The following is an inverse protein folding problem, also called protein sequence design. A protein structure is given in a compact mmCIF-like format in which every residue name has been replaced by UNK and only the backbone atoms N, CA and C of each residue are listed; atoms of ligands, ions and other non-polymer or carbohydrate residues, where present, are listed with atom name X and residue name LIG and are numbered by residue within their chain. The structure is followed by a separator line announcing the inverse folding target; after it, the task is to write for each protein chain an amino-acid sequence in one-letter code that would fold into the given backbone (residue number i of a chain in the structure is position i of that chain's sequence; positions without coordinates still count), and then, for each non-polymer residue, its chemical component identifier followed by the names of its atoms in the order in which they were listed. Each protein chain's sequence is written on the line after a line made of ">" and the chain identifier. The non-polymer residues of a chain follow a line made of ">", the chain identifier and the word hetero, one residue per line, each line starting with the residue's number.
data_IF_607365892017
#
_entry.id   IF_607365892017
#
_cell.length_a   1.000
_cell.length_b   1.000
_cell.length_c   1.000
_cell.angle_alpha   90.00
_cell.angle_beta   90.00
_cell.angle_gamma   90.00
#
_symmetry.space_group_name_H-M   'P 1'
#
loop_
_entity.id
_entity.type
_entity.pdbx_description
1 polymer ?
#
# COMPACT_ATOMS: atom_id res chain seq x y z
N UNK A 1 -6.67 12.10 23.97
CA UNK A 1 -5.15 12.37 23.64
C UNK A 1 -4.60 11.61 22.74
N UNK A 2 -5.08 12.48 21.13
CA UNK A 2 -4.83 11.79 20.01
C UNK A 2 -3.28 11.60 19.48
N UNK A 3 -2.41 10.33 19.49
CA UNK A 3 -1.04 10.96 19.46
C UNK A 3 -0.86 11.42 18.11
N UNK A 4 0.79 12.13 17.93
CA UNK A 4 0.94 13.12 17.03
C UNK A 4 0.65 12.51 15.52
N UNK A 5 1.27 11.55 15.69
CA UNK A 5 1.40 10.81 14.27
C UNK A 5 -0.33 10.35 13.32
N UNK A 6 -1.23 10.79 14.18
CA UNK A 6 -2.91 10.74 13.56
C UNK A 6 -3.24 12.03 12.94
N UNK A 7 -2.30 12.74 12.41
CA UNK A 7 -3.36 14.29 11.71
C UNK A 7 -2.46 13.79 10.51
N UNK A 8 -1.33 12.76 10.36
CA UNK A 8 -0.93 12.70 8.62
C UNK A 8 -1.41 11.63 7.68
N UNK A 9 -1.81 11.93 6.70
CA UNK A 9 -3.22 10.77 5.80
C UNK A 9 -2.28 10.36 5.28
N UNK A 10 -0.78 9.99 5.46
CA UNK A 10 -0.06 8.69 5.12
C UNK A 10 0.74 8.17 6.08
N UNK A 11 0.88 6.79 6.23
CA UNK A 11 1.29 6.32 7.19
C UNK A 11 2.01 4.47 6.69
N UNK A 12 3.69 4.95 7.28
CA UNK A 12 4.23 3.46 6.79
C UNK A 12 3.67 2.52 7.85
N UNK A 13 3.93 1.33 7.91
CA UNK A 13 4.65 0.14 8.60
C UNK A 13 5.89 -0.30 8.24
N UNK A 14 6.64 0.14 9.52
CA UNK A 14 7.53 -0.28 9.57
C UNK A 14 8.30 -1.55 9.59
N UNK A 15 8.57 -2.39 9.25
CA UNK A 15 9.05 -3.90 9.45
C UNK A 15 10.52 -4.46 9.68
N UNK A 16 10.49 -5.30 10.16
CA UNK A 16 12.52 -5.94 10.03
C UNK A 16 12.19 -6.86 8.38
N UNK A 17 13.26 -6.73 7.84
CA UNK A 17 13.73 -6.86 6.34
C UNK A 17 13.55 -8.33 6.17
N UNK A 18 13.48 -9.13 7.08
CA UNK A 18 13.05 -10.64 7.22
C UNK A 18 11.53 -10.69 7.38
N UNK A 19 10.66 -10.11 7.90
CA UNK A 19 9.41 -9.79 7.51
C UNK A 19 8.62 -9.93 6.30
N UNK A 20 8.13 -11.44 5.99
CA UNK A 20 7.19 -11.23 4.62
C UNK A 20 5.29 -11.34 4.80
N UNK A 21 5.10 -10.74 6.38
CA UNK A 21 3.33 -11.23 6.43
C UNK A 21 3.34 -9.62 6.38
N UNK A 22 3.64 -8.41 6.41
CA UNK A 22 2.96 -7.15 6.10
C UNK A 22 1.94 -7.47 5.40
N UNK A 23 2.13 -7.68 4.52
CA UNK A 23 0.55 -7.75 3.17
C UNK A 23 -0.96 -8.77 3.49
N UNK A 24 -0.34 -9.82 4.62
CA UNK A 24 -1.63 -10.33 5.41
C UNK A 24 -1.90 -9.38 6.30
N UNK A 25 -1.20 -8.59 7.23
CA UNK A 25 -1.38 -7.94 8.23
C UNK A 25 -2.10 -6.75 7.51
N UNK A 26 -2.22 -5.95 6.38
CA UNK A 26 -2.52 -5.00 5.77
C UNK A 26 -3.49 -5.60 5.04
N UNK A 27 -3.78 -6.48 4.86
CA UNK A 27 -5.58 -7.17 3.92
C UNK A 27 -6.22 -7.73 4.82
N UNK A 28 -5.76 -7.99 6.39
CA UNK A 28 -6.52 -8.22 7.06
C UNK A 28 -7.45 -6.82 7.84
N UNK A 29 -6.84 -5.83 7.91
CA UNK A 29 -6.84 -4.57 8.40
C UNK A 29 -7.78 -3.89 7.50
N UNK A 30 -8.07 -4.04 6.52
CA UNK A 30 -8.15 -3.88 4.98
C UNK A 30 -9.97 -3.84 4.93
N UNK A 31 -9.71 -5.75 5.03
CA UNK A 31 -11.04 -6.87 5.30
C UNK A 31 -12.07 -5.81 6.25
N UNK A 32 -11.03 -5.94 7.47
CA UNK A 32 -11.94 -6.04 8.88
C UNK A 32 -12.73 -3.78 8.55
N UNK A 33 -11.78 -3.19 7.91
CA UNK A 33 -12.53 -2.13 7.45
C UNK A 33 -13.71 -1.67 6.72
N UNK A 34 -13.83 -2.98 5.28
CA UNK A 34 -14.63 -3.24 4.71
C UNK A 34 -16.02 -3.62 5.23
N UNK A 35 -15.66 -4.34 6.06
CA UNK A 35 -16.79 -5.56 6.65
C UNK A 35 -17.41 -4.38 7.79
N UNK A 36 -16.90 -3.32 8.19
CA UNK A 36 -17.58 -2.54 9.03
C UNK A 36 -18.29 -0.97 8.22
N UNK A 37 -18.34 -1.20 6.58
CA UNK A 37 -19.02 -0.29 5.56
C UNK A 37 -18.07 0.80 5.03
N UNK A 38 -16.43 0.77 5.19
CA UNK A 38 -15.30 1.55 4.58
C UNK A 38 -15.22 0.93 3.60
N UNK A 39 -14.78 1.95 2.94
CA UNK A 39 -14.75 1.86 1.22
C UNK A 39 -13.04 1.82 1.52
N UNK A 40 -12.54 0.97 1.39
CA UNK A 40 -10.90 0.76 1.35
C UNK A 40 -10.79 0.04 -0.10
N UNK A 41 -9.48 0.87 -0.50
CA UNK A 41 -9.08 0.28 -1.97
C UNK A 41 -7.77 0.05 -1.75
N UNK A 42 -7.09 -0.28 -3.18
CA UNK A 42 -5.34 -0.28 -3.05
C UNK A 42 -5.00 -1.74 -3.27
N UNK A 43 -3.58 -1.41 -3.32
CA UNK A 43 -2.62 -3.05 -3.70
C UNK A 43 -1.83 -3.45 -2.75
N UNK A 44 -2.29 -4.45 -2.41
CA UNK A 44 -1.19 -5.34 -1.78
C UNK A 44 -0.77 -6.00 -2.21
N UNK A 45 0.61 -6.17 -2.12
CA UNK A 45 1.52 -7.59 -2.43
C UNK A 45 1.60 -9.21 -2.20
N UNK A 46 1.89 -9.70 -3.02
CA UNK A 46 1.92 -11.37 -1.93
C UNK A 46 2.91 -11.63 -2.71
N UNK A 47 3.95 -12.54 -2.10
CA UNK A 47 5.46 -13.07 -2.94
C UNK A 47 4.81 -14.75 -2.77
N UNK A 48 5.07 -15.33 -3.69
CA UNK A 48 4.23 -16.66 -3.76
C UNK A 48 5.84 -17.63 -4.69
N UNK A 49 5.92 -18.70 -5.05
CA UNK A 49 6.84 -19.47 -5.79
C UNK A 49 6.01 -20.23 -7.25
N UNK A 50 6.83 -20.10 -8.52
CA UNK A 50 6.38 -20.88 -9.55
C UNK A 50 7.01 -22.12 -9.16
N UNK A 51 6.05 -22.69 -9.63
CA UNK A 51 6.22 -24.84 -9.56
C UNK A 51 7.87 -24.70 -9.76
N UNK A 52 8.96 -23.78 -10.58
CA UNK A 52 10.15 -24.27 -10.27
C UNK A 52 11.29 -23.68 -9.42
N UNK A 53 10.35 -23.04 -8.57
CA UNK A 53 11.25 -22.80 -7.46
C UNK A 53 11.34 -20.71 -7.46
N UNK A 54 11.62 -20.22 -8.37
CA UNK A 54 11.25 -18.58 -9.06
C UNK A 54 10.57 -17.69 -8.17
N UNK A 55 11.24 -16.69 -7.48
CA UNK A 55 10.00 -15.60 -6.90
C UNK A 55 9.29 -15.36 -7.95
N UNK A 56 7.91 -15.61 -7.52
CA UNK A 56 6.82 -14.65 -7.98
C UNK A 56 6.04 -14.05 -7.57
N UNK A 57 5.80 -12.76 -7.85
CA UNK A 57 5.41 -11.25 -7.52
C UNK A 57 3.98 -11.03 -7.91
N UNK A 58 3.20 -10.84 -7.10
CA UNK A 58 1.50 -10.82 -7.34
C UNK A 58 1.41 -9.28 -6.85
N UNK A 59 0.12 -8.69 -7.23
CA UNK A 59 -0.55 -7.84 -6.84
C UNK A 59 -1.94 -8.10 -6.72
N UNK A 60 -2.58 -7.81 -5.60
CA UNK A 60 -4.03 -7.95 -4.71
C UNK A 60 -4.56 -6.58 -5.21
N UNK A 61 -5.85 -6.66 -5.88
CA UNK A 61 -6.62 -5.41 -5.44
C UNK A 61 -7.73 -5.81 -4.78
N UNK A 62 -7.48 -5.35 -3.68
CA UNK A 62 -8.35 -4.85 -2.19
C UNK A 62 -10.17 -5.21 -2.46
N UNK A 63 -10.00 -4.09 -3.39
CA UNK A 63 -11.70 -3.81 -4.04
C UNK A 63 -12.41 -5.32 -4.52
N UNK A 64 -11.85 -5.87 -5.53
CA UNK A 64 -12.01 -6.80 -7.15
C UNK A 64 -11.40 -8.02 -6.59
N UNK A 65 -10.86 -7.87 -6.07
CA UNK A 65 -9.76 -9.56 -5.88
C UNK A 65 -9.05 -9.79 -6.57
N UNK A 66 -8.78 -8.93 -7.92
CA UNK A 66 -8.34 -9.43 -9.42
C UNK A 66 -6.87 -9.40 -8.30
N UNK A 67 -6.08 -10.16 -9.28
CA UNK A 67 -4.54 -10.54 -9.38
C UNK A 67 -3.64 -9.94 -10.78
N UNK A 68 -2.97 -9.51 -10.50
CA UNK A 68 -1.88 -8.76 -11.42
C UNK A 68 -0.46 -9.35 -11.11
N UNK A 69 0.22 -10.30 -12.02
CA UNK A 69 1.36 -10.70 -12.18
C UNK A 69 2.67 -10.09 -12.61
N UNK A 70 3.08 -9.09 -11.31
CA UNK A 70 4.32 -9.12 -11.64
C UNK A 70 5.47 -9.40 -12.18
N UNK A 71 5.64 -10.17 -11.31
CA UNK A 71 7.33 -11.49 -11.98
C UNK A 71 6.70 -12.17 -13.36
N UNK A 72 7.73 -11.83 -14.06
CA UNK A 72 7.49 -12.66 -15.61
C UNK A 72 8.69 -13.74 -15.47
N UNK A 73 8.66 -15.27 -15.67
CA UNK A 73 8.74 -16.22 -15.61
C UNK A 73 10.19 -16.31 -16.90
N UNK A 74 10.80 -15.82 -17.12
CA UNK A 74 11.86 -15.69 -18.62
C UNK A 74 12.32 -16.95 -18.81
N UNK A 75 12.42 -18.18 -17.93
CA UNK A 75 12.64 -19.77 -18.19
C UNK A 75 14.17 -19.52 -17.25
N UNK A 76 14.51 -21.25 -17.58
CA UNK A 76 15.39 -21.51 -16.85
C UNK A 76 16.96 -21.14 -17.19
N UNK A 77 17.14 -20.17 -17.42
CA UNK A 77 18.55 -19.48 -18.32
C UNK A 77 18.47 -17.76 -16.99
N UNK A 78 16.89 -17.19 -16.51
CA UNK A 78 17.35 -16.19 -16.00
C UNK A 78 17.42 -16.23 -14.63
N UNK A 79 18.51 -15.53 -14.01
CA UNK A 79 18.59 -15.58 -12.69
C UNK A 79 18.19 -14.22 -11.88
N UNK A 80 17.09 -13.51 -12.71
CA UNK A 80 16.29 -12.81 -11.86
C UNK A 80 14.99 -12.61 -12.98
N UNK A 81 13.94 -12.36 -11.99
CA UNK A 81 12.79 -12.37 -12.43
C UNK A 81 12.65 -10.84 -12.51
N UNK A 82 12.02 -10.38 -14.03
CA UNK A 82 11.95 -9.13 -14.68
C UNK A 82 10.60 -8.92 -14.00
N UNK A 83 10.12 -7.23 -13.78
CA UNK A 83 9.26 -6.19 -13.84
C UNK A 83 7.99 -6.46 -15.03
N UNK A 84 7.14 -7.17 -14.72
CA UNK A 84 5.90 -7.25 -15.90
C UNK A 84 5.57 -5.54 -16.28
N UNK A 85 5.93 -4.71 -17.41
CA UNK A 85 5.65 -3.38 -17.25
C UNK A 85 3.86 -3.26 -17.57
N UNK A 86 3.69 -4.13 -18.38
CA UNK A 86 2.07 -3.90 -18.32
C UNK A 86 1.09 -4.48 -17.22
N UNK A 87 1.65 -5.66 -16.53
CA UNK A 87 0.80 -5.56 -14.81
C UNK A 87 1.04 -4.55 -14.24
N UNK A 88 2.16 -3.53 -14.18
CA UNK A 88 2.23 -2.46 -13.87
C UNK A 88 1.41 -1.80 -13.86
N UNK A 89 1.74 -1.00 -15.05
CA UNK A 89 0.73 -0.32 -16.00
C UNK A 89 -1.19 -0.71 -15.47
N UNK A 90 -1.61 -1.80 -15.36
CA UNK A 90 -2.92 -2.37 -14.77
C UNK A 90 -3.32 -2.05 -13.48
N UNK A 91 -2.11 -2.26 -12.45
CA UNK A 91 -2.32 -1.87 -10.76
C UNK A 91 -2.10 -0.28 -11.25
N UNK A 92 -1.52 0.50 -11.87
CA UNK A 92 -1.86 2.17 -11.56
C UNK A 92 -3.00 2.23 -12.35
N UNK A 93 -3.35 1.80 -13.09
CA UNK A 93 -4.98 1.73 -13.52
C UNK A 93 -6.26 1.57 -12.71
N UNK A 94 -5.85 0.45 -12.14
CA UNK A 94 -6.93 -0.09 -10.63
C UNK A 94 -6.40 1.50 -9.21
N UNK A 95 -5.11 1.99 -8.74
CA UNK A 95 -5.15 3.02 -8.11
C UNK A 95 -5.95 4.20 -8.33
N UNK A 96 -5.66 4.61 -9.93
CA UNK A 96 -6.57 5.52 -10.45
C UNK A 96 -8.20 5.62 -10.33
N UNK A 97 -8.58 4.30 -10.45
CA UNK A 97 -9.73 4.34 -10.31
C UNK A 97 -10.41 4.32 -9.26
N UNK A 98 -9.67 3.79 -8.04
CA UNK A 98 -9.86 3.69 -6.62
C UNK A 98 -10.10 5.19 -6.05
N UNK A 99 -9.17 5.94 -6.94
CA UNK A 99 -9.20 7.83 -6.25
C UNK A 99 -10.41 7.73 -6.88
N UNK A 100 -10.43 7.68 -8.58
CA UNK A 100 -11.69 8.37 -8.98
C UNK A 100 -13.00 8.25 -8.74
N UNK A 101 -13.26 7.04 -7.55
CA UNK A 101 -14.60 6.43 -6.98
C UNK A 101 -14.48 6.51 -5.63
N UNK A 102 -13.44 7.75 -5.12
CA UNK A 102 -13.81 8.30 -3.77
C UNK A 102 -13.45 7.58 -2.75
N UNK A 103 -12.80 6.36 -3.06
CA UNK A 103 -12.35 5.36 -1.39
C UNK A 103 -12.06 6.15 -0.21
N UNK A 104 -12.33 5.78 0.73
CA UNK A 104 -12.40 6.50 2.03
C UNK A 104 -11.04 6.20 2.75
N UNK A 105 -9.94 5.51 2.11
CA UNK A 105 -8.68 4.84 2.54
C UNK A 105 -8.07 3.77 1.34
N UNK A 106 -6.97 4.43 0.92
CA UNK A 106 -6.23 3.43 0.30
C UNK A 106 -4.85 2.90 0.85
N UNK A 107 -4.63 1.32 0.59
CA UNK A 107 -3.65 0.82 0.89
C UNK A 107 -2.45 0.34 -0.12
N UNK A 108 -1.22 0.82 -0.45
CA UNK A 108 -0.79 0.83 -1.21
C UNK A 108 0.81 -0.09 -0.72
N UNK A 109 0.85 -1.38 -0.98
CA UNK A 109 2.00 -2.02 -0.29
C UNK A 109 2.67 -2.11 -1.02
N UNK A 110 3.70 -1.26 -2.02
CA UNK A 110 4.83 -1.50 -2.20
C UNK A 110 6.17 -0.61 -2.79
N UNK A 111 6.62 -0.01 -1.21
CA UNK A 111 7.78 0.71 -1.60
C UNK A 111 9.28 0.05 -1.35
N UNK A 112 9.67 0.06 -2.47
CA UNK A 112 10.89 0.07 -2.99
C UNK A 112 12.07 0.89 -3.38
N UNK A 113 13.05 0.48 -4.27
CA UNK A 113 13.96 1.32 -5.12
C UNK A 113 13.75 2.01 -5.99
N UNK A 114 12.64 1.09 -6.98
CA UNK A 114 12.01 2.05 -7.81
C UNK A 114 11.06 2.77 -7.44
N UNK A 115 10.14 2.77 -6.82
CA UNK A 115 9.46 4.08 -5.74
C UNK A 115 10.39 5.18 -5.17
N UNK A 116 11.24 4.76 -4.29
CA UNK A 116 12.47 5.69 -3.82
C UNK A 116 13.09 6.23 -5.06
N UNK A 117 12.82 6.23 -6.68
CA UNK A 117 13.59 6.81 -7.71
C UNK A 117 12.50 7.69 -8.21
N UNK A 118 11.25 7.80 -7.20
CA UNK A 118 10.12 8.28 -8.21
C UNK A 118 9.52 7.39 -9.47
N UNK A 119 9.59 6.06 -9.71
CA UNK A 119 8.98 5.26 -10.37
C UNK A 119 7.84 4.48 -9.60
N UNK A 120 7.65 3.39 -10.27
CA UNK A 120 6.70 2.75 -9.81
C UNK A 120 4.84 3.54 -10.00
N UNK A 121 4.72 3.26 -8.15
CA UNK A 121 3.58 4.04 -7.40
C UNK A 121 3.40 5.47 -7.42
N UNK A 122 4.70 5.77 -7.75
CA UNK A 122 5.36 7.04 -6.61
C UNK A 122 4.27 8.31 -7.16
N UNK A 123 3.56 8.50 -8.22
CA UNK A 123 2.53 9.68 -8.65
C UNK A 123 1.08 9.40 -7.97
N UNK A 124 0.91 7.69 -7.80
CA UNK A 124 0.00 7.16 -7.06
C UNK A 124 -0.37 7.69 -5.50
N UNK A 125 0.72 7.39 -5.28
CA UNK A 125 0.98 7.87 -3.75
C UNK A 125 0.79 9.27 -3.59
N UNK A 126 1.68 10.63 -4.58
CA UNK A 126 1.27 11.84 -4.15
C UNK A 126 -0.13 12.42 -4.74
N UNK A 127 -0.55 11.46 -6.14
CA UNK A 127 -2.26 11.39 -5.99
C UNK A 127 -3.19 11.20 -4.82
N UNK A 128 -3.19 10.16 -3.88
CA UNK A 128 -3.94 10.30 -2.98
C UNK A 128 -3.78 10.92 -1.71
N UNK A 129 -2.71 11.40 -1.88
CA UNK A 129 -2.35 12.70 -0.90
C UNK A 129 -2.75 13.78 -1.18
N UNK A 130 -2.93 14.00 -1.70
CA UNK A 130 -3.02 15.25 -2.47
C UNK A 130 -4.71 15.70 -2.43
N UNK A 131 -5.22 14.93 -2.90
CA UNK A 131 -6.75 14.73 -2.69
C UNK A 131 -6.93 14.12 -0.96
N UNK A 132 -6.11 13.93 -0.26
CA UNK A 132 -6.86 13.88 0.92
C UNK A 132 -6.95 12.53 1.84
N UNK A 133 -6.63 11.66 0.97
CA UNK A 133 -6.97 10.28 1.15
C UNK A 133 -5.81 9.77 2.24
N UNK A 134 -6.56 8.77 3.11
CA UNK A 134 -5.56 8.32 3.95
C UNK A 134 -5.02 7.45 3.06
N UNK A 135 -3.68 7.16 3.18
CA UNK A 135 -2.76 5.95 2.25
C UNK A 135 -2.05 5.16 3.59
N UNK A 136 -1.80 4.05 3.10
CA UNK A 136 -1.19 2.87 4.38
C UNK A 136 -0.56 2.17 3.40
N UNK A 137 1.15 2.38 3.63
CA UNK A 137 1.89 1.26 3.11
C UNK A 137 2.78 0.77 4.34
N UNK A 138 3.73 -0.26 3.56
CA UNK A 138 4.67 -0.99 4.72
C UNK A 138 6.07 -0.78 3.99
N UNK A 139 7.19 -0.54 4.43
CA UNK A 139 8.51 0.25 4.54
C UNK A 139 9.41 -0.65 5.28
N UNK A 140 10.00 -1.89 4.77
CA UNK A 140 11.19 -2.60 4.98
C UNK A 140 12.00 -1.90 5.77
N UNK A 141 12.59 -1.97 6.67
CA UNK A 141 13.47 -1.19 7.84
C UNK A 141 14.96 -0.42 6.74
N UNK A 142 15.31 -1.20 5.74
CA UNK A 142 16.05 -1.29 4.82
C UNK A 142 15.87 0.22 3.86
N UNK A 143 14.69 0.24 3.36
CA UNK A 143 13.88 1.35 2.79
C UNK A 143 13.51 2.67 3.75
N UNK A 144 13.61 2.92 4.91
CA UNK A 144 13.50 3.62 5.82
C UNK A 144 13.58 5.26 5.34
N UNK A 145 14.92 5.27 5.25
CA UNK A 145 15.56 6.12 5.11
C UNK A 145 15.19 7.43 3.58
N UNK A 146 14.81 6.31 2.62
CA UNK A 146 14.34 6.52 1.51
C UNK A 146 12.85 7.11 1.10
N UNK A 147 12.41 5.84 2.43
CA UNK A 147 10.91 6.76 2.39
C UNK A 147 10.79 8.27 3.23
N UNK A 148 11.26 8.29 4.09
CA UNK A 148 11.74 9.34 4.65
C UNK A 148 11.93 10.80 3.90
N UNK A 149 12.95 10.64 3.16
CA UNK A 149 13.47 11.19 2.10
C UNK A 149 12.06 11.86 0.80
N UNK A 150 11.61 10.58 0.40
CA UNK A 150 10.41 11.00 -0.25
C UNK A 150 9.03 11.70 0.10
N UNK A 151 8.64 11.63 1.10
CA UNK A 151 7.52 12.21 2.19
C UNK A 151 7.69 13.26 2.49
N UNK A 152 9.57 13.66 2.83
CA UNK A 152 9.58 14.59 3.07
C UNK A 152 9.57 14.46 4.74
N UNK A 153 9.38 13.47 5.54
CA UNK A 153 9.64 13.28 6.87
C UNK A 153 7.59 13.58 7.22
N UNK A 154 6.81 13.94 6.13
CA UNK A 154 5.28 13.74 6.42
C UNK A 154 4.42 12.64 6.73
N UNK A 155 4.66 11.72 7.34
CA UNK A 155 3.83 10.47 7.72
C UNK A 155 4.57 10.20 8.59
N UNK A 156 3.27 9.02 9.43
CA UNK A 156 3.09 8.44 10.62
C UNK A 156 4.34 7.28 10.28
N UNK A 157 4.68 6.40 11.40
CA UNK A 157 5.66 5.32 11.76
C UNK A 157 4.93 4.64 12.12
N UNK A 158 4.36 3.67 12.15
CA UNK A 158 3.61 2.46 12.65
C UNK A 158 4.39 1.26 13.05
N UNK A 159 3.70 0.72 14.18
CA UNK A 159 4.99 -0.35 14.40
C UNK A 159 4.01 -1.53 13.55
N UNK A 160 4.37 -2.75 13.40
CA UNK A 160 3.99 -3.47 12.92
C UNK A 160 2.58 -4.34 13.69
N UNK A 161 1.68 -3.84 14.41
CA UNK A 161 0.60 -4.06 15.49
C UNK A 161 -0.37 -3.73 14.63
N UNK A 162 -1.85 -4.67 14.74
CA UNK A 162 -2.90 -4.73 14.08
C UNK A 162 -3.76 -3.68 14.43
N UNK A 163 -3.17 -3.97 16.28
CA UNK A 163 -4.33 -2.58 16.91
C UNK A 163 -4.22 -1.17 16.81
N UNK A 164 -2.63 -0.77 16.61
CA UNK A 164 -1.87 0.35 16.15
C UNK A 164 -2.49 0.98 14.99
N UNK A 165 -2.40 0.10 13.90
CA UNK A 165 -2.78 -0.01 12.16
C UNK A 165 -3.83 0.38 11.98
N UNK A 166 -5.37 -0.75 12.92
CA UNK A 166 -6.83 -0.32 13.38
C UNK A 166 -6.96 1.22 13.38
N UNK A 167 -6.82 1.60 14.38
CA UNK A 167 -6.63 2.76 15.95
C UNK A 167 -6.28 3.90 14.32
N UNK A 168 -5.11 3.99 13.82
CA UNK A 168 -4.71 5.18 12.68
C UNK A 168 -5.63 4.96 11.78
N UNK A 169 -6.15 4.06 11.25
CA UNK A 169 -7.17 4.09 9.56
C UNK A 169 -8.62 4.54 10.47
N UNK A 170 -9.24 4.31 11.93
CA UNK A 170 -10.41 4.54 12.19
C UNK A 170 -10.40 6.28 12.73
N UNK A 171 -8.90 6.61 13.16
CA UNK A 171 -8.69 8.18 13.10
C UNK A 171 -8.89 8.67 12.14
N UNK A 172 -8.53 8.40 10.83
CA UNK A 172 -8.24 9.63 9.94
C UNK A 172 -9.77 8.98 9.45
N UNK A 173 -10.45 7.96 8.67
CA UNK A 173 -11.75 8.04 8.61
C UNK A 173 -12.80 8.57 9.64
N UNK A 174 -12.50 8.72 10.67
CA UNK A 174 -13.23 10.00 11.56
C UNK A 174 -13.20 11.34 11.02
N UNK A 175 -12.20 11.51 10.77
CA UNK A 175 -11.56 13.18 10.63
C UNK A 175 -12.01 13.30 9.17
N UNK A 176 -12.08 12.64 8.24
CA UNK A 176 -12.97 12.42 6.39
C UNK A 176 -14.08 12.49 7.09
N UNK A 177 -14.70 11.52 7.60
CA UNK A 177 -16.41 11.45 7.98
C UNK A 177 -16.52 12.79 8.46
N UNK A 178 -16.54 13.99 9.50
CA UNK A 178 -16.58 14.51 10.17
C UNK A 178 -16.16 15.76 9.00
N UNK A 179 -15.45 15.45 8.04
CA UNK A 179 -14.78 16.52 7.04
C UNK A 179 -15.75 16.99 6.16
N UNK A 180 -16.34 15.53 5.38
CA UNK A 180 -17.27 15.74 4.35
C UNK A 180 -18.28 16.74 5.04
N UNK A 181 -19.07 17.37 4.43
CA UNK A 181 -20.49 18.09 4.46
C UNK A 181 -21.28 16.68 4.33
N UNK A 182 -22.36 16.98 5.11
CA UNK A 182 -23.57 15.96 4.88
C UNK A 182 -24.44 16.87 4.53
N UNK A 183 -24.82 16.63 2.80
CA UNK A 183 -25.47 17.03 1.74
C UNK A 183 -26.78 17.53 2.66
#
# INVERSE_FOLDING_TARGET
>A
MNPPFTTLPLAALVHPDDEHAMELLLERVARRLQGAGWRVGGLVHRQDRYANGNKRMQLFDLRSDRQFELSQDLGCASRACSLNPQALAQASAVLRQALDDGVDLVVINRFGIVEASGQGFAAEFAAFVEAGTPVLTAVAARHLEDWRRYTGSLHAELAADEVQIEQWCQAQLERRGCASPIP
#
